data_IF_918348736063
#
_entry.id   IF_918348736063
#
_cell.length_a   1.000
_cell.length_b   1.000
_cell.length_c   1.000
_cell.angle_alpha   90.00
_cell.angle_beta   90.00
_cell.angle_gamma   90.00
#
_symmetry.space_group_name_H-M   'P 1'
#
loop_
_entity.id
_entity.type
_entity.pdbx_description
1 polymer ?
#
# COMPACT_ATOMS: atom_id res chain seq x y z
N UNK A 1 49.98 8.18 -38.62
CA UNK A 1 48.85 8.10 -40.05
C UNK A 1 47.26 8.30 -39.72
N UNK A 2 46.72 9.37 -39.18
CA UNK A 2 45.24 9.18 -38.56
C UNK A 2 44.33 8.52 -39.62
N UNK A 3 44.34 7.64 -39.97
CA UNK A 3 43.32 7.43 -40.90
C UNK A 3 41.84 7.86 -40.63
N UNK A 4 41.29 8.26 -41.16
CA UNK A 4 39.75 8.80 -41.46
C UNK A 4 38.97 7.95 -41.80
N UNK A 5 37.82 7.15 -41.48
CA UNK A 5 37.08 5.88 -42.02
C UNK A 5 36.42 6.23 -43.16
N UNK A 6 37.12 5.36 -44.30
CA UNK A 6 35.97 5.90 -45.31
C UNK A 6 35.03 5.20 -45.19
N UNK A 7 33.96 5.01 -46.47
CA UNK A 7 32.98 4.50 -46.81
C UNK A 7 32.97 2.81 -46.93
N UNK A 8 34.45 2.16 -46.74
CA UNK A 8 34.47 0.89 -47.69
C UNK A 8 34.01 -0.20 -46.28
N UNK A 9 34.21 0.29 -45.03
CA UNK A 9 33.97 -0.30 -44.23
C UNK A 9 32.26 -0.64 -43.57
N UNK A 10 31.64 -1.34 -44.06
CA UNK A 10 30.27 -1.93 -43.48
C UNK A 10 30.38 -2.91 -42.64
N UNK A 11 29.75 -2.94 -41.74
CA UNK A 11 29.16 -4.34 -40.88
C UNK A 11 29.92 -4.31 -39.78
N UNK A 12 30.26 -3.22 -39.10
CA UNK A 12 31.08 -2.90 -37.84
C UNK A 12 29.56 -3.47 -37.39
N UNK A 13 29.81 -3.96 -36.01
CA UNK A 13 29.23 -4.34 -34.37
C UNK A 13 29.90 -4.78 -33.61
N UNK A 14 29.56 -4.34 -32.37
CA UNK A 14 30.34 -4.62 -30.98
C UNK A 14 30.60 -3.02 -30.54
N UNK A 15 31.15 -3.21 -28.86
CA UNK A 15 31.12 -1.89 -28.21
C UNK A 15 32.96 -1.81 -27.78
N UNK A 16 33.10 -0.45 -27.82
CA UNK A 16 34.28 -0.14 -27.59
C UNK A 16 34.30 1.54 -27.05
N UNK A 17 34.71 1.45 -25.72
CA UNK A 17 35.11 2.84 -25.27
C UNK A 17 33.72 3.73 -25.35
N UNK A 18 32.43 3.22 -25.07
CA UNK A 18 31.52 3.72 -24.32
C UNK A 18 30.81 4.30 -25.87
N UNK A 19 31.21 3.83 -27.09
CA UNK A 19 30.30 3.70 -28.24
C UNK A 19 30.05 1.99 -28.87
N UNK A 20 28.33 2.19 -29.28
CA UNK A 20 28.25 0.60 -29.42
C UNK A 20 27.83 1.22 -30.76
N UNK A 21 28.40 0.11 -31.79
CA UNK A 21 27.98 0.31 -33.38
C UNK A 21 27.16 -1.40 -33.52
N UNK A 22 25.99 -0.79 -34.38
CA UNK A 22 25.43 -2.05 -34.63
C UNK A 22 25.22 -1.55 -37.01
N UNK A 23 24.93 -2.68 -36.78
CA UNK A 23 24.01 -2.53 -38.68
C UNK A 23 23.15 -2.94 -38.47
N UNK A 24 22.04 -1.98 -39.31
CA UNK A 24 20.65 -2.35 -39.08
C UNK A 24 20.15 -1.03 -40.76
N UNK A 25 19.67 -1.75 -41.18
CA UNK A 25 18.80 -1.47 -42.46
C UNK A 25 19.78 -0.84 -43.92
N UNK A 26 20.81 -1.30 -43.92
CA UNK A 26 21.69 -0.81 -44.62
C UNK A 26 22.68 0.31 -44.15
N UNK A 27 22.46 0.72 -42.96
CA UNK A 27 23.18 1.55 -42.30
C UNK A 27 24.26 0.63 -41.19
N UNK A 28 25.14 1.81 -40.89
CA UNK A 28 26.15 1.66 -39.58
C UNK A 28 25.64 2.59 -38.97
N UNK A 29 24.91 2.24 -37.87
CA UNK A 29 24.32 3.16 -36.43
C UNK A 29 25.76 2.91 -35.51
N UNK A 30 26.01 4.27 -35.07
CA UNK A 30 26.84 4.14 -33.72
C UNK A 30 26.15 5.24 -32.84
N UNK A 31 25.63 4.57 -31.47
CA UNK A 31 25.55 4.79 -30.47
C UNK A 31 25.71 4.79 -29.43
N UNK A 32 26.25 6.42 -28.77
CA UNK A 32 26.84 6.79 -27.30
C UNK A 32 26.18 5.49 -26.36
N UNK A 33 27.51 5.15 -25.47
CA UNK A 33 26.44 4.77 -24.16
C UNK A 33 25.99 5.94 -23.22
N UNK A 34 24.66 5.97 -23.11
CA UNK A 34 24.17 6.67 -22.25
C UNK A 34 24.42 6.71 -20.82
N UNK A 35 25.33 7.55 -20.09
CA UNK A 35 25.37 7.20 -18.73
C UNK A 35 24.69 8.21 -18.39
N UNK A 36 23.96 7.75 -17.01
CA UNK A 36 22.99 8.45 -15.80
C UNK A 36 23.77 9.66 -15.37
N UNK A 37 23.58 11.10 -16.18
CA UNK A 37 24.28 11.85 -15.45
C UNK A 37 23.29 12.08 -14.19
N UNK A 38 24.39 12.79 -12.88
CA UNK A 38 24.08 13.22 -11.58
C UNK A 38 24.15 11.83 -10.86
N UNK A 39 24.26 12.41 -9.36
CA UNK A 39 23.75 11.21 -8.45
C UNK A 39 22.75 10.96 -7.93
N UNK A 40 22.64 9.23 -7.66
CA UNK A 40 21.63 7.75 -7.42
C UNK A 40 20.69 8.53 -6.36
N UNK A 41 19.73 9.01 -6.34
CA UNK A 41 19.20 9.16 -4.92
C UNK A 41 19.05 7.46 -4.04
N UNK A 42 18.95 7.26 -3.11
CA UNK A 42 18.66 6.39 -2.24
C UNK A 42 17.94 5.29 -2.78
N UNK A 43 16.48 6.03 -2.97
CA UNK A 43 15.37 4.90 -3.53
C UNK A 43 15.75 4.24 -5.10
N UNK A 44 16.43 5.22 -6.10
CA UNK A 44 17.06 4.44 -7.33
C UNK A 44 17.57 3.61 -6.97
N UNK A 45 18.86 3.78 -6.18
CA UNK A 45 20.02 2.39 -6.04
C UNK A 45 18.96 1.42 -5.49
N UNK A 46 18.57 1.20 -4.56
CA UNK A 46 17.41 0.13 -3.85
C UNK A 46 16.60 -0.31 -5.22
N UNK A 47 15.50 0.04 -5.72
CA UNK A 47 15.02 -0.02 -7.14
C UNK A 47 15.89 -0.89 -7.93
N UNK A 48 17.35 -0.29 -8.31
CA UNK A 48 18.13 -0.82 -9.32
C UNK A 48 18.97 -2.00 -8.47
N UNK A 49 18.85 -2.19 -7.35
CA UNK A 49 19.46 -3.54 -6.10
C UNK A 49 18.49 -4.29 -6.47
N UNK A 50 16.87 -4.08 -6.21
CA UNK A 50 16.03 -5.22 -6.45
C UNK A 50 15.86 -5.71 -8.09
N UNK A 51 15.90 -5.02 -9.23
CA UNK A 51 16.17 -5.40 -10.19
C UNK A 51 16.84 -6.27 -10.79
N UNK A 52 18.07 -5.84 -10.48
CA UNK A 52 19.37 -6.60 -10.33
C UNK A 52 19.21 -7.99 -9.67
N UNK A 53 18.44 -7.76 -8.17
CA UNK A 53 18.74 -8.99 -7.71
C UNK A 53 17.66 -10.41 -8.20
N UNK A 54 16.66 -9.30 -8.74
CA UNK A 54 16.13 -10.54 -9.47
C UNK A 54 16.32 -11.23 -10.72
N UNK A 55 17.27 -10.36 -11.90
CA UNK A 55 17.79 -10.57 -12.61
C UNK A 55 18.83 -11.60 -12.40
N UNK A 56 19.34 -11.46 -11.23
CA UNK A 56 20.07 -12.96 -11.14
C UNK A 56 19.73 -14.31 -10.76
N UNK A 57 19.00 -13.67 -10.08
CA UNK A 57 17.67 -15.31 -10.00
C UNK A 57 17.24 -16.00 -11.04
N UNK A 58 17.07 -15.34 -12.24
CA UNK A 58 17.12 -16.10 -13.87
C UNK A 58 17.67 -17.25 -13.99
N UNK A 59 18.55 -17.44 -14.10
CA UNK A 59 19.75 -18.32 -14.12
C UNK A 59 19.96 -19.56 -13.36
N UNK A 60 18.93 -18.81 -12.04
CA UNK A 60 19.03 -20.32 -11.24
C UNK A 60 17.99 -21.21 -11.24
N UNK A 61 17.04 -20.50 -12.35
CA UNK A 61 15.42 -21.40 -12.45
C UNK A 61 16.26 -22.56 -13.40
N UNK A 62 15.56 -23.94 -12.86
CA UNK A 62 15.55 -25.03 -14.26
C UNK A 62 15.07 -24.55 -15.53
N UNK A 63 15.35 -25.58 -16.44
CA UNK A 63 14.76 -25.27 -18.26
C UNK A 63 13.64 -25.34 -18.28
N UNK A 64 12.76 -26.09 -17.18
CA UNK A 64 11.56 -26.31 -17.20
C UNK A 64 10.95 -25.15 -16.55
N UNK A 65 10.84 -24.49 -15.34
CA UNK A 65 10.85 -23.45 -14.96
C UNK A 65 10.99 -22.36 -16.26
N UNK A 66 12.03 -21.88 -16.54
CA UNK A 66 12.04 -20.85 -17.75
C UNK A 66 11.08 -21.13 -18.74
N UNK A 67 11.29 -22.37 -19.12
CA UNK A 67 9.78 -22.52 -20.61
C UNK A 67 8.47 -22.11 -20.16
N UNK A 68 8.49 -22.47 -18.60
CA UNK A 68 6.64 -22.33 -18.20
C UNK A 68 7.07 -20.77 -18.38
N UNK A 69 7.72 -19.88 -18.01
CA UNK A 69 7.44 -18.71 -18.25
C UNK A 69 8.01 -18.23 -19.72
N UNK A 70 8.52 -18.61 -20.10
CA UNK A 70 8.07 -18.02 -21.57
C UNK A 70 6.90 -18.43 -22.45
N UNK A 71 6.03 -19.92 -21.91
CA UNK A 71 5.10 -19.97 -22.13
C UNK A 71 3.99 -19.04 -21.43
N UNK A 72 4.20 -18.41 -21.05
CA UNK A 72 3.10 -17.62 -20.01
C UNK A 72 3.73 -16.01 -20.64
N UNK A 73 4.68 -15.88 -21.15
CA UNK A 73 4.72 -14.46 -21.67
C UNK A 73 4.22 -14.13 -23.08
N UNK A 74 4.23 -15.70 -24.01
CA UNK A 74 3.52 -15.59 -25.04
C UNK A 74 1.82 -15.04 -25.42
N UNK A 75 1.37 -15.49 -24.03
CA UNK A 75 0.27 -14.64 -23.28
C UNK A 75 0.01 -13.18 -22.95
N UNK A 76 0.78 -12.73 -22.72
CA UNK A 76 0.96 -11.58 -21.44
C UNK A 76 1.67 -10.48 -22.77
N UNK A 77 0.83 -9.90 -22.34
CA UNK A 77 0.82 -8.57 -23.56
C UNK A 77 2.06 -7.31 -22.77
N UNK A 78 2.61 -6.67 -23.13
CA UNK A 78 3.34 -5.78 -23.02
C UNK A 78 2.88 -4.25 -23.58
N UNK A 79 3.48 -3.04 -23.20
CA UNK A 79 2.88 -2.13 -23.88
C UNK A 79 2.61 -2.00 -24.63
N UNK A 80 1.70 -1.66 -25.37
CA UNK A 80 1.24 -1.72 -26.98
C UNK A 80 1.95 0.31 -27.12
N UNK A 81 2.80 0.13 -28.04
CA UNK A 81 3.52 1.50 -28.62
C UNK A 81 3.41 1.88 -30.12
N UNK A 82 2.65 2.41 -30.43
CA UNK A 82 2.11 2.64 -31.93
C UNK A 82 0.98 1.60 -32.23
N UNK A 83 0.48 1.24 -31.30
CA UNK A 83 -0.85 -0.24 -32.15
C UNK A 83 0.16 -0.98 -32.33
N UNK A 84 0.97 -1.37 -31.94
CA UNK A 84 1.65 -2.57 -32.10
C UNK A 84 2.02 -3.51 -30.64
N UNK A 85 1.62 -4.76 -30.42
CA UNK A 85 2.02 -5.04 -29.01
C UNK A 85 3.38 -5.88 -28.85
N UNK A 86 4.46 -5.33 -27.51
CA UNK A 86 5.11 -5.52 -27.65
C UNK A 86 5.16 -7.21 -27.10
N UNK A 87 5.64 -7.99 -28.04
CA UNK A 87 6.04 -9.90 -27.28
C UNK A 87 7.09 -9.53 -25.75
N UNK A 88 6.21 -9.73 -24.61
CA UNK A 88 7.20 -10.27 -23.85
C UNK A 88 8.15 -11.48 -24.01
N UNK A 89 9.30 -11.53 -23.60
CA UNK A 89 9.91 -12.60 -22.83
C UNK A 89 9.87 -13.13 -21.71
N UNK A 90 10.33 -14.33 -21.55
CA UNK A 90 9.90 -15.11 -20.48
C UNK A 90 10.50 -14.02 -19.01
N UNK A 91 11.94 -13.90 -19.28
CA UNK A 91 13.09 -13.02 -19.11
C UNK A 91 12.17 -11.86 -18.33
N UNK A 92 11.77 -11.15 -19.05
CA UNK A 92 10.95 -9.70 -18.98
C UNK A 92 9.88 -9.94 -18.55
N UNK A 93 8.79 -11.33 -18.55
CA UNK A 93 7.64 -11.60 -17.76
C UNK A 93 8.03 -11.49 -15.98
N UNK A 94 8.76 -12.76 -15.98
CA UNK A 94 9.60 -13.09 -14.90
C UNK A 94 9.80 -11.63 -13.87
N UNK A 95 10.72 -10.93 -14.43
CA UNK A 95 11.38 -9.71 -13.58
C UNK A 95 9.97 -8.75 -13.54
N UNK A 96 9.07 -8.46 -14.41
CA UNK A 96 8.23 -7.76 -14.11
C UNK A 96 7.38 -8.39 -12.86
N UNK A 97 6.75 -9.18 -13.20
CA UNK A 97 6.12 -9.89 -12.02
C UNK A 97 6.39 -10.32 -10.76
N UNK A 98 8.18 -10.26 -10.81
CA UNK A 98 8.52 -10.34 -9.25
C UNK A 98 9.07 -9.08 -8.82
N UNK A 99 9.18 -7.85 -9.50
CA UNK A 99 9.30 -7.02 -8.97
C UNK A 99 8.59 -6.22 -8.46
N UNK A 100 7.17 -6.68 -8.85
CA UNK A 100 5.86 -6.25 -8.36
C UNK A 100 5.23 -6.92 -7.08
N UNK A 101 5.96 -8.69 -7.24
CA UNK A 101 5.90 -9.57 -5.45
C UNK A 101 6.71 -8.55 -4.48
N UNK A 102 7.79 -8.53 -5.18
CA UNK A 102 8.76 -7.93 -4.00
C UNK A 102 8.61 -6.46 -3.51
N UNK A 103 7.30 -5.48 -4.58
CA UNK A 103 7.62 -4.36 -3.90
C UNK A 103 6.02 -4.70 -3.02
N UNK A 104 5.34 -5.18 -3.24
CA UNK A 104 4.49 -6.10 -2.00
C UNK A 104 4.90 -6.62 -1.11
N UNK A 105 6.27 -7.16 -0.79
CA UNK A 105 7.00 -7.51 0.39
C UNK A 105 6.93 -9.06 0.15
N UNK A 106 6.37 -9.74 -0.69
CA UNK A 106 6.38 -11.06 -0.95
C UNK A 106 7.58 -11.47 -1.75
N UNK A 107 8.08 -13.04 -1.23
CA UNK A 107 9.28 -13.22 -1.62
C UNK A 107 9.05 -13.82 -3.76
N UNK A 108 10.09 -14.02 -3.99
CA UNK A 108 10.29 -13.91 -5.68
C UNK A 108 9.80 -15.93 -5.88
N UNK A 109 8.87 -15.56 -6.89
CA UNK A 109 8.10 -16.68 -7.53
C UNK A 109 9.40 -17.29 -8.69
N UNK A 110 9.94 -18.68 -8.18
CA UNK A 110 10.29 -19.61 -9.24
C UNK A 110 9.79 -20.53 -9.88
N UNK A 111 8.47 -20.60 -10.39
CA UNK A 111 7.69 -21.26 -10.99
C UNK A 111 6.08 -19.90 -11.33
N UNK A 112 6.45 -20.32 -12.83
CA UNK A 112 5.14 -19.55 -13.88
C UNK A 112 3.96 -19.56 -12.82
N UNK A 113 3.20 -18.64 -12.87
CA UNK A 113 1.50 -18.97 -12.50
C UNK A 113 0.89 -19.64 -13.56
N UNK A 114 -0.02 -20.49 -13.63
CA UNK A 114 -0.79 -21.14 -14.61
C UNK A 114 -1.25 -20.53 -15.60
N UNK A 115 -1.57 -19.25 -15.48
CA UNK A 115 -1.91 -18.20 -16.72
C UNK A 115 -1.99 -16.79 -16.30
N UNK A 116 -2.56 -15.89 -17.26
CA UNK A 116 -2.75 -14.37 -16.93
C UNK A 116 -3.54 -14.64 -16.10
N UNK A 117 -3.61 -13.81 -14.61
CA UNK A 117 -4.50 -13.33 -13.62
C UNK A 117 -5.32 -12.22 -14.39
N UNK A 118 -6.70 -11.77 -14.72
CA UNK A 118 -7.33 -10.73 -14.84
C UNK A 118 -7.62 -10.00 -13.68
N UNK A 119 -6.47 -9.28 -12.92
CA UNK A 119 -6.83 -8.16 -11.94
C UNK A 119 -8.10 -7.62 -11.73
N UNK A 120 -9.24 -7.09 -10.49
CA UNK A 120 -10.49 -6.20 -11.48
C UNK A 120 -10.18 -4.90 -11.17
N UNK A 121 -10.76 -4.05 -11.64
CA UNK A 121 -10.67 -2.34 -12.42
C UNK A 121 -11.09 -1.53 -10.15
N UNK A 122 -10.10 -1.05 -10.53
CA UNK A 122 -10.58 0.32 -8.78
C UNK A 122 -11.54 0.95 -9.43
N UNK A 123 -12.66 0.52 -7.99
CA UNK A 123 -13.99 1.35 -7.97
C UNK A 123 -13.43 2.10 -6.83
N UNK A 124 -13.80 3.51 -7.18
CA UNK A 124 -14.04 3.99 -5.71
C UNK A 124 -15.23 5.45 -5.78
N UNK A 125 -15.65 6.16 -5.11
CA UNK A 125 -16.15 7.12 -5.04
C UNK A 125 -15.96 8.57 -4.99
N UNK A 126 -14.82 8.90 -4.20
CA UNK A 126 -13.98 10.33 -4.38
C UNK A 126 -13.01 10.01 -4.16
N UNK A 127 -12.16 11.08 -4.03
CA UNK A 127 -10.67 11.05 -3.60
C UNK A 127 -10.39 12.57 -2.87
N UNK A 128 -10.15 12.80 -1.56
CA UNK A 128 -10.18 14.01 -0.97
C UNK A 128 -8.22 14.52 -0.58
N UNK A 129 -8.13 15.33 -1.34
CA UNK A 129 -6.77 15.71 -1.18
C UNK A 129 -6.85 17.22 -0.59
N UNK A 130 -6.03 17.59 0.27
CA UNK A 130 -6.23 18.49 1.60
C UNK A 130 -4.62 18.89 2.23
N UNK A 131 -4.15 19.85 2.50
CA UNK A 131 -2.47 19.94 3.39
C UNK A 131 -2.82 18.46 4.69
N UNK A 132 -3.52 18.36 5.07
CA UNK A 132 -4.00 17.88 6.48
C UNK A 132 -4.52 16.40 5.50
N UNK A 133 -4.95 15.77 5.03
CA UNK A 133 -5.56 14.92 4.59
C UNK A 133 -5.89 14.61 2.88
N UNK A 134 -5.13 13.17 3.21
CA UNK A 134 -4.97 12.85 1.62
C UNK A 134 -5.76 11.17 2.07
N UNK A 135 -6.91 11.42 1.51
CA UNK A 135 -7.89 9.91 1.60
C UNK A 135 -8.90 9.63 0.10
N UNK A 136 -8.68 8.14 -0.41
CA UNK A 136 -9.53 7.71 -1.07
C UNK A 136 -10.41 6.46 -0.63
N UNK A 137 -12.02 7.23 -0.60
CA UNK A 137 -13.13 6.90 -0.04
C UNK A 137 -13.84 5.90 -0.98
N UNK A 138 -14.50 5.42 -0.48
CA UNK A 138 -15.78 4.65 -1.15
C UNK A 138 -14.90 3.55 -2.27
N UNK A 139 -13.87 2.69 -1.60
CA UNK A 139 -13.28 2.09 -2.34
C UNK A 139 -13.95 0.70 -2.60
N UNK A 140 -14.43 -0.07 -3.39
CA UNK A 140 -15.07 -1.61 -2.98
C UNK A 140 -14.35 -2.45 -3.02
N UNK A 141 -13.70 -2.96 -1.87
CA UNK A 141 -13.28 -3.54 -1.46
C UNK A 141 -12.93 -5.01 -2.05
N UNK A 142 -11.67 -5.11 -2.46
CA UNK A 142 -11.56 -6.85 -2.74
C UNK A 142 -10.39 -7.67 -1.88
N UNK A 143 -11.23 -8.91 -1.48
CA UNK A 143 -9.91 -9.65 -0.82
C UNK A 143 -8.85 -10.18 -1.06
N UNK A 144 -8.05 -10.91 -0.49
CA UNK A 144 -6.78 -11.70 -0.59
C UNK A 144 -6.97 -12.57 -1.62
N UNK A 145 -6.12 -12.40 -2.81
CA UNK A 145 -4.56 -11.67 -2.55
C UNK A 145 -4.55 -10.31 -3.22
N UNK A 146 -5.38 -9.40 -3.68
CA UNK A 146 -5.40 -8.60 -3.97
C UNK A 146 -5.11 -7.06 -3.29
N UNK A 147 -4.12 -6.29 -3.33
CA UNK A 147 -3.81 -5.29 -2.30
C UNK A 147 -3.76 -4.20 -3.30
N UNK A 148 -4.05 -2.56 -3.06
CA UNK A 148 -4.11 -1.33 -3.39
C UNK A 148 -3.18 -0.70 -3.84
N UNK A 149 -2.37 -0.82 -4.71
CA UNK A 149 -1.07 -0.02 -5.48
C UNK A 149 -1.42 1.73 -5.73
N UNK A 150 -1.16 2.68 -5.13
CA UNK A 150 -1.37 4.04 -4.92
C UNK A 150 -0.26 4.51 -5.68
N UNK A 151 -0.57 5.58 -6.60
CA UNK A 151 0.85 6.39 -7.49
C UNK A 151 0.42 7.72 -7.14
N UNK A 152 1.10 8.61 -6.74
CA UNK A 152 0.60 10.19 -6.18
C UNK A 152 1.73 11.03 -7.16
N UNK A 153 1.10 12.41 -7.59
CA UNK A 153 2.30 13.45 -8.22
C UNK A 153 2.31 14.17 -6.69
N UNK A 154 3.82 14.90 -6.98
CA UNK A 154 3.48 16.25 -6.35
C UNK A 154 2.69 17.26 -6.83
N UNK A 155 1.94 18.52 -6.04
CA UNK A 155 1.60 19.34 -6.49
C UNK A 155 1.62 19.88 -7.51
N UNK A 156 0.79 19.65 -8.85
CA UNK A 156 1.05 20.68 -9.80
C UNK A 156 0.27 21.87 -9.85
N UNK A 157 0.61 23.16 -10.94
CA UNK A 157 -0.64 24.10 -11.61
C UNK A 157 -1.74 23.76 -11.41
N UNK A 158 -3.13 24.34 -11.11
CA UNK A 158 -3.75 23.23 -11.91
C UNK A 158 -4.62 23.47 -13.90
N UNK A 159 -3.45 24.67 -13.97
CA UNK A 159 -3.50 24.88 -15.73
C UNK A 159 -2.44 23.31 -16.27
N UNK A 160 -1.91 22.45 -15.95
CA UNK A 160 -1.42 21.29 -16.08
C UNK A 160 -2.61 20.13 -16.50
N UNK A 161 -2.73 19.40 -17.75
CA UNK A 161 -3.36 18.55 -17.99
C UNK A 161 -3.06 17.72 -18.40
N UNK A 162 -1.93 17.38 -18.20
CA UNK A 162 -0.85 15.79 -18.68
C UNK A 162 0.30 15.86 -17.12
N UNK A 163 0.44 15.45 -16.32
CA UNK A 163 0.91 14.64 -15.29
C UNK A 163 1.50 13.59 -14.95
N UNK A 164 0.89 12.55 -15.88
CA UNK A 164 1.20 11.65 -15.17
C UNK A 164 2.22 10.62 -15.78
N UNK A 165 3.49 11.34 -15.76
CA UNK A 165 5.37 10.72 -15.96
C UNK A 165 6.00 11.54 -14.41
N UNK A 166 5.05 12.25 -13.92
CA UNK A 166 5.61 12.83 -12.47
C UNK A 166 4.44 11.78 -11.18
N UNK A 167 3.93 11.12 -11.66
CA UNK A 167 3.47 10.32 -10.35
C UNK A 167 4.45 9.18 -9.85
N UNK A 168 4.77 8.86 -8.81
CA UNK A 168 5.17 8.03 -8.18
C UNK A 168 4.21 7.23 -6.94
N UNK A 169 4.94 5.77 -7.10
CA UNK A 169 4.14 5.08 -6.24
C UNK A 169 4.39 5.52 -4.71
N UNK A 170 3.81 5.63 -3.33
CA UNK A 170 3.55 5.74 -2.79
C UNK A 170 2.65 4.72 -1.65
N UNK A 171 2.66 4.35 -2.28
CA UNK A 171 2.30 3.03 -1.65
C UNK A 171 1.97 1.62 -2.51
N UNK A 172 2.54 0.50 -2.29
CA UNK A 172 2.50 -0.73 -3.15
C UNK A 172 1.73 -1.65 -2.34
N UNK A 173 1.11 -2.02 -1.31
CA UNK A 173 0.24 -2.81 -0.35
C UNK A 173 -0.61 -2.13 0.42
N UNK A 174 -1.31 -1.10 -0.16
CA UNK A 174 -2.69 -0.23 0.87
C UNK A 174 -3.92 -1.26 0.94
N UNK A 175 -3.94 -1.47 2.10
CA UNK A 175 -5.83 -2.26 2.35
C UNK A 175 -6.69 -1.30 2.21
N UNK A 176 -7.84 -1.11 1.62
CA UNK A 176 -8.74 -0.91 1.70
C UNK A 176 -9.28 -0.90 3.43
N UNK A 177 -10.09 0.44 4.43
CA UNK A 177 -10.57 -0.51 5.61
C UNK A 177 -11.88 0.07 5.31
N UNK A 178 -13.05 -0.72 5.03
CA UNK A 178 -14.28 -0.15 4.98
C UNK A 178 -14.53 0.52 4.08
N UNK A 179 -13.48 0.83 2.68
CA UNK A 179 -13.64 1.41 1.37
C UNK A 179 -12.97 2.55 1.75
N UNK A 180 -11.82 2.53 2.76
CA UNK A 180 -11.15 4.07 2.83
C UNK A 180 -10.12 3.67 2.55
N UNK A 181 -9.21 3.90 2.13
CA UNK A 181 -7.44 3.93 2.32
C UNK A 181 -7.26 5.57 2.64
N UNK A 182 -6.67 5.90 3.92
CA UNK A 182 -5.92 6.96 4.22
C UNK A 182 -4.21 6.91 3.69
N UNK A 183 -3.75 8.17 2.95
CA UNK A 183 -2.43 7.65 2.24
C UNK A 183 -1.95 9.31 2.72
N UNK A 184 -1.80 9.32 3.57
CA UNK A 184 -1.78 11.12 4.00
C UNK A 184 -0.31 11.04 4.61
N UNK A 185 0.14 9.64 5.60
CA UNK A 185 1.30 9.70 5.40
C UNK A 185 2.68 9.28 4.60
N UNK A 186 1.69 8.22 4.11
CA UNK A 186 2.31 7.75 3.00
C UNK A 186 2.90 8.74 1.97
N UNK A 187 2.11 9.83 1.44
CA UNK A 187 1.81 10.74 0.20
C UNK A 187 3.83 11.97 0.92
N UNK A 188 2.97 11.84 2.16
CA UNK A 188 3.95 12.97 3.04
C UNK A 188 5.59 12.63 3.47
N UNK A 189 5.19 11.31 3.57
CA UNK A 189 6.88 10.64 3.59
C UNK A 189 7.25 10.41 2.12
N UNK A 190 6.56 10.65 1.00
CA UNK A 190 7.17 9.76 -0.12
C UNK A 190 7.20 11.41 -0.80
N UNK A 191 6.13 12.08 -1.19
CA UNK A 191 6.62 13.43 -2.27
C UNK A 191 7.34 14.73 -0.90
N UNK A 192 7.37 14.67 0.82
CA UNK A 192 8.18 15.28 1.37
C UNK A 192 7.62 16.56 1.45
N UNK A 193 6.59 16.94 0.52
CA UNK A 193 6.04 18.32 1.11
C UNK A 193 4.25 18.00 1.28
N UNK A 194 3.06 18.28 2.19
CA UNK A 194 1.89 18.32 2.23
C UNK A 194 1.11 19.03 0.62
N UNK A 195 -0.25 18.54 0.46
CA UNK A 195 -0.84 19.10 -0.48
C UNK A 195 -0.64 20.32 -0.35
N UNK A 196 -1.04 21.37 -1.66
CA UNK A 196 -0.96 22.85 -1.44
C UNK A 196 -2.45 23.33 -1.78
N UNK A 197 -2.82 24.26 -1.24
CA UNK A 197 -4.32 24.42 -1.55
C UNK A 197 -4.53 24.97 -2.73
N UNK A 198 -5.74 24.72 -3.83
CA UNK A 198 -5.59 25.15 -5.52
C UNK A 198 -4.81 24.96 -6.14
N UNK A 199 -4.00 23.64 -5.96
CA UNK A 199 -2.91 23.17 -6.67
C UNK A 199 -3.47 21.38 -6.73
N UNK A 200 -3.11 20.77 -8.72
CA UNK A 200 -3.59 19.83 -8.94
C UNK A 200 -2.65 18.47 -8.32
N UNK A 201 -3.11 17.57 -8.21
CA UNK A 201 -2.27 16.41 -7.40
C UNK A 201 -3.48 15.32 -8.75
N UNK A 202 -2.08 14.28 -9.58
CA UNK A 202 -2.99 13.38 -10.15
C UNK A 202 -2.20 12.35 -9.16
N UNK A 203 -3.36 11.46 -9.54
CA UNK A 203 -3.50 9.50 -8.70
C UNK A 203 -3.59 8.76 -10.24
N UNK A 204 -2.66 7.53 -10.16
CA UNK A 204 -3.37 6.57 -10.37
C UNK A 204 -3.11 5.51 -9.65
N UNK A 205 -4.55 4.54 -9.74
CA UNK A 205 -4.33 3.48 -8.44
C UNK A 205 -4.70 2.26 -9.34
N UNK A 206 -4.34 1.25 -9.10
CA UNK A 206 -4.67 -0.62 -9.52
C UNK A 206 -4.74 -1.31 -8.29
N UNK A 207 -5.26 -2.46 -8.78
CA UNK A 207 -5.10 -3.98 -7.80
C UNK A 207 -3.83 -4.62 -8.46
N UNK A 208 -2.63 -5.08 -7.53
CA UNK A 208 -1.98 -5.80 -7.79
C UNK A 208 -2.00 -7.13 -6.74
N UNK A 209 -2.09 -8.12 -7.87
CA UNK A 209 -2.42 -9.82 -6.94
C UNK A 209 -0.75 -9.90 -6.44
N UNK A 210 -0.74 -10.03 -4.82
CA UNK A 210 0.12 -10.68 -4.17
C UNK A 210 0.92 -11.80 -4.90
N UNK A 211 0.13 -13.07 -5.20
CA UNK A 211 0.05 -14.11 -5.45
C UNK A 211 0.85 -14.58 -6.60
N UNK A 212 0.60 -13.56 -7.55
CA UNK A 212 1.08 -13.72 -9.18
C UNK A 212 2.02 -12.51 -9.25
N UNK A 213 1.88 -11.49 -8.91
CA UNK A 213 2.35 -10.26 -9.26
C UNK A 213 1.56 -9.43 -10.46
N UNK A 214 0.58 -9.69 -10.60
CA UNK A 214 0.08 -9.36 -12.12
C UNK A 214 -0.60 -7.95 -11.51
N UNK A 215 -1.08 -7.44 -12.25
CA UNK A 215 -1.56 -5.61 -11.85
C UNK A 215 -2.64 -5.55 -13.10
N UNK A 216 -3.91 -4.97 -12.14
CA UNK A 216 -5.25 -4.78 -13.21
C UNK A 216 -5.03 -3.16 -13.65
N UNK A 217 -6.05 -2.64 -14.14
CA UNK A 217 -5.79 -1.80 -15.28
C UNK A 217 -5.29 -0.35 -14.25
N UNK A 218 -4.93 0.78 -14.55
CA UNK A 218 -4.50 1.99 -14.42
C UNK A 218 -5.69 2.86 -14.55
N UNK A 219 -6.59 2.78 -13.30
CA UNK A 219 -7.04 4.14 -12.98
C UNK A 219 -6.86 5.15 -12.79
N UNK A 220 -7.07 6.49 -13.59
CA UNK A 220 -6.89 7.64 -13.81
C UNK A 220 -7.48 9.19 -12.94
N UNK A 221 -7.11 9.54 -12.17
CA UNK A 221 -7.75 10.74 -11.35
C UNK A 221 -7.37 11.89 -11.52
N UNK A 222 -7.36 13.02 -11.56
CA UNK A 222 -6.68 14.25 -11.14
C UNK A 222 -7.59 15.18 -10.09
N UNK A 223 -6.92 15.34 -8.93
CA UNK A 223 -7.79 16.11 -8.03
C UNK A 223 -7.13 17.43 -7.22
N UNK A 224 -7.98 18.50 -6.99
CA UNK A 224 -7.42 19.87 -6.65
C UNK A 224 -7.41 19.68 -5.38
N UNK A 225 -6.13 20.08 -4.96
CA UNK A 225 -6.35 20.09 -3.47
C UNK A 225 -7.19 21.33 -2.80
N UNK A 226 -8.21 21.12 -1.74
CA UNK A 226 -9.14 21.83 -1.21
C UNK A 226 -8.37 22.14 0.45
N UNK A 227 -8.65 23.43 0.55
CA UNK A 227 -8.23 24.02 1.84
C UNK A 227 -8.87 23.39 3.17
N UNK A 228 -10.16 22.80 2.79
CA UNK A 228 -11.02 21.75 3.72
C UNK A 228 -11.66 20.70 3.34
N UNK A 229 -11.25 19.61 3.79
CA UNK A 229 -11.99 18.38 3.55
C UNK A 229 -13.67 18.34 3.93
N UNK A 230 -14.30 18.41 3.15
CA UNK A 230 -16.16 17.75 3.77
C UNK A 230 -15.62 16.30 5.01
N UNK A 231 -14.92 15.77 4.39
CA UNK A 231 -14.47 14.22 4.74
C UNK A 231 -13.54 14.39 6.32
N UNK A 232 -14.18 13.92 7.43
CA UNK A 232 -13.09 13.87 8.31
C UNK A 232 -12.50 12.54 8.31
N UNK A 233 -11.44 12.26 8.86
CA UNK A 233 -10.73 10.82 9.36
C UNK A 233 -11.91 10.08 10.26
N UNK A 234 -11.56 9.20 9.94
CA UNK A 234 -12.16 8.26 11.41
C UNK A 234 -11.43 7.94 12.40
N UNK A 235 -12.33 8.19 13.41
CA UNK A 235 -11.02 8.23 14.54
C UNK A 235 -10.92 7.14 14.86
N UNK A 236 -9.89 6.09 15.65
CA UNK A 236 -9.57 4.81 15.76
C UNK A 236 -8.54 4.73 17.25
N UNK A 237 -8.72 3.68 17.68
CA UNK A 237 -7.60 3.07 18.67
C UNK A 237 -7.62 1.78 18.26
N UNK A 238 -6.07 1.84 17.92
CA UNK A 238 -4.99 0.51 17.17
C UNK A 238 -4.16 0.13 18.69
N UNK A 239 -3.58 -1.04 18.21
CA UNK A 239 -2.28 -1.16 18.83
C UNK A 239 -1.07 -0.63 18.28
N UNK A 240 -1.32 0.16 17.27
CA UNK A 240 -0.28 1.44 17.25
C UNK A 240 -0.76 2.72 17.76
N UNK A 241 -1.83 3.13 17.64
CA UNK A 241 -1.88 4.25 18.82
C UNK A 241 -1.56 3.97 20.43
N UNK A 242 -0.92 2.84 20.91
CA UNK A 242 -1.14 2.37 22.32
C UNK A 242 -0.07 3.34 22.76
N UNK A 243 0.62 4.38 23.98
CA UNK A 243 1.50 4.81 24.19
C UNK A 243 2.37 3.60 25.01
N UNK A 244 3.55 3.83 24.63
CA UNK A 244 4.85 2.75 24.85
C UNK A 244 5.33 2.92 25.96
N UNK A 245 5.03 3.86 26.71
CA UNK A 245 5.60 4.62 27.94
C UNK A 245 4.76 3.92 29.52
N UNK A 246 3.21 3.14 29.09
CA UNK A 246 2.29 2.09 30.04
C UNK A 246 1.74 1.33 30.30
N UNK A 247 1.69 0.86 30.87
CA UNK A 247 1.16 -1.05 30.68
C UNK A 247 -0.39 -1.43 30.35
N UNK A 248 -0.27 -1.21 29.12
CA UNK A 248 -1.97 -1.84 28.37
C UNK A 248 -2.42 -3.16 28.45
N UNK A 249 -3.42 -3.41 28.99
CA UNK A 249 -3.74 -4.71 29.56
C UNK A 249 -4.43 -5.36 28.35
N UNK A 250 -4.21 -5.58 27.14
CA UNK A 250 -5.03 -5.88 26.17
C UNK A 250 -3.64 -6.48 25.10
N UNK A 251 -4.33 -7.88 24.47
CA UNK A 251 -3.28 -8.37 23.18
C UNK A 251 -3.60 -7.88 21.82
N UNK A 252 -5.05 -7.70 21.79
CA UNK A 252 -5.22 -6.51 20.19
C UNK A 252 -6.69 -5.61 20.40
N UNK A 253 -6.29 -4.47 19.79
CA UNK A 253 -7.28 -4.02 19.99
C UNK A 253 -7.70 -3.26 18.90
N UNK A 254 -8.98 -3.15 18.66
CA UNK A 254 -9.30 -2.00 17.60
C UNK A 254 -11.28 -1.89 17.68
N UNK A 255 -10.78 -0.25 17.93
CA UNK A 255 -11.87 0.58 18.16
C UNK A 255 -11.95 1.37 17.60
N UNK A 256 -13.45 1.56 16.65
CA UNK A 256 -13.43 2.21 15.88
C UNK A 256 -15.08 3.23 16.19
N UNK A 257 -14.76 4.41 15.89
CA UNK A 257 -15.71 5.16 16.75
C UNK A 257 -16.63 5.81 15.00
N UNK A 258 -17.52 5.59 14.89
CA UNK A 258 -18.23 5.72 13.62
C UNK A 258 -18.58 7.50 13.23
N UNK A 259 -18.10 7.67 12.43
CA UNK A 259 -18.45 9.24 11.84
C UNK A 259 -19.92 9.62 11.56
N UNK A 260 -20.45 10.55 12.90
CA UNK A 260 -21.67 10.66 11.92
C UNK A 260 -22.78 9.93 13.55
N UNK A 261 -22.14 9.04 13.78
CA UNK A 261 -23.16 8.50 15.02
C UNK A 261 -23.10 8.38 16.53
N UNK A 262 -23.62 8.42 17.29
CA UNK A 262 -22.94 7.89 18.78
C UNK A 262 -22.47 6.65 18.99
N UNK A 263 -21.89 6.04 18.06
CA UNK A 263 -21.72 4.50 17.76
C UNK A 263 -20.35 3.98 17.88
N UNK A 264 -19.77 3.28 18.65
CA UNK A 264 -18.56 2.93 18.24
C UNK A 264 -18.58 1.03 18.19
N UNK A 265 -17.64 0.70 17.51
CA UNK A 265 -17.45 -0.55 17.28
C UNK A 265 -16.09 -1.15 18.00
N UNK A 266 -16.31 -1.58 19.61
CA UNK A 266 -15.45 -2.06 20.01
C UNK A 266 -15.03 -3.76 19.34
N UNK A 267 -13.72 -4.03 19.17
CA UNK A 267 -13.34 -5.48 19.28
C UNK A 267 -11.54 -5.28 19.64
N UNK A 268 -11.60 -5.90 21.04
CA UNK A 268 -10.35 -5.91 21.68
C UNK A 268 -10.75 -7.23 22.36
N UNK A 269 -9.02 -7.42 22.50
CA UNK A 269 -8.86 -8.97 23.24
C UNK A 269 -7.92 -8.31 25.18
N UNK A 270 -9.32 -8.43 25.79
CA UNK A 270 -8.69 -8.09 27.06
C UNK A 270 -8.03 -8.90 28.01
N UNK A 271 -6.92 -8.65 29.15
CA UNK A 271 -6.59 -9.92 29.86
C UNK A 271 -6.67 -9.17 31.54
N UNK A 272 -7.72 -8.35 31.44
CA UNK A 272 -7.64 -8.20 32.83
C UNK A 272 -6.59 -7.30 33.65
N UNK A 273 -6.82 -6.88 34.52
CA UNK A 273 -5.87 -5.79 35.54
C UNK A 273 -5.96 -6.15 36.73
N UNK A 274 -4.61 -6.28 37.53
CA UNK A 274 -4.56 -6.02 38.99
C UNK A 274 -5.68 -6.74 39.63
N UNK A 275 -6.07 -7.96 39.55
CA UNK A 275 -7.25 -8.43 40.12
C UNK A 275 -9.05 -7.85 40.63
N UNK A 276 -8.60 -6.87 39.77
CA UNK A 276 -9.92 -6.06 38.64
C UNK A 276 -10.86 -6.28 37.80
N UNK A 277 -12.35 -7.07 37.72
CA UNK A 277 -12.54 -7.00 36.58
C UNK A 277 -12.54 -5.86 34.98
N UNK A 278 -11.64 -5.71 34.98
CA UNK A 278 -11.48 -4.97 34.30
C UNK A 278 -9.97 -4.85 33.19
N UNK A 279 -9.59 -4.62 31.55
CA UNK A 279 -8.48 -3.86 30.98
C UNK A 279 -8.87 -2.34 30.99
N UNK A 280 -7.39 -1.99 30.97
CA UNK A 280 -6.76 -0.62 30.86
C UNK A 280 -5.87 -0.53 29.24
N UNK A 281 -6.48 0.60 28.69
CA UNK A 281 -5.97 0.66 27.15
C UNK A 281 -5.44 2.07 27.24
N UNK A 282 -4.03 2.53 27.53
CA UNK A 282 -3.65 3.80 27.37
C UNK A 282 -3.16 4.20 26.04
N UNK A 283 -3.83 5.52 25.09
CA UNK A 283 -3.16 6.00 24.48
C UNK A 283 -2.60 7.32 23.99
N UNK A 284 -1.27 7.49 23.34
CA UNK A 284 -0.43 7.88 23.04
C UNK A 284 -1.14 9.18 22.85
N UNK A 285 -2.01 9.67 22.25
CA UNK A 285 -2.60 10.56 21.78
C UNK A 285 -4.24 10.96 22.44
N UNK A 286 -4.71 12.27 23.08
CA UNK A 286 -6.11 12.48 22.89
C UNK A 286 -7.35 12.08 21.94
N UNK A 287 -8.30 11.54 21.90
CA UNK A 287 -9.14 11.17 21.63
C UNK A 287 -10.26 12.53 20.95
N UNK A 288 -10.90 13.04 20.44
CA UNK A 288 -11.87 13.69 19.82
C UNK A 288 -12.92 13.93 21.31
N UNK A 289 -13.37 15.16 21.58
CA UNK A 289 -14.03 15.34 22.32
C UNK A 289 -15.41 14.61 22.36
N UNK A 290 -16.12 14.48 21.29
CA UNK A 290 -16.96 13.98 20.63
C UNK A 290 -17.09 12.00 20.51
N UNK A 291 -16.01 11.58 21.15
CA UNK A 291 -15.93 10.36 21.27
C UNK A 291 -15.57 10.17 23.13
N UNK A 292 -15.32 10.75 23.70
CA UNK A 292 -14.95 10.82 25.00
C UNK A 292 -16.61 10.35 26.02
N UNK A 293 -16.35 9.43 26.76
CA UNK A 293 -18.17 9.38 26.96
C UNK A 293 -17.65 8.00 27.49
N UNK A 294 -19.02 7.28 27.75
CA UNK A 294 -18.85 5.57 28.25
C UNK A 294 -19.99 4.91 26.86
N UNK A 295 -19.29 3.86 26.56
CA UNK A 295 -19.86 2.87 25.84
C UNK A 295 -19.93 1.38 26.65
N UNK A 296 -20.79 0.84 25.79
CA UNK A 296 -21.03 -0.34 26.21
C UNK A 296 -20.68 -1.59 24.66
N UNK A 297 -20.24 -2.78 25.57
CA UNK A 297 -19.53 -4.04 24.82
C UNK A 297 -19.82 -5.36 25.31
N UNK A 298 -20.31 -6.51 24.21
CA UNK A 298 -20.26 -7.62 24.87
C UNK A 298 -19.02 -8.24 24.81
N UNK A 299 -18.95 -9.54 25.52
CA UNK A 299 -17.78 -10.00 25.69
C UNK A 299 -17.84 -11.42 25.65
N UNK A 300 -16.91 -12.29 25.29
CA UNK A 300 -17.25 -13.41 25.11
C UNK A 300 -15.54 -13.84 26.00
N UNK A 301 -15.70 -14.83 26.78
CA UNK A 301 -14.65 -15.68 26.75
C UNK A 301 -14.88 -17.42 27.39
N UNK A 302 -13.56 -18.17 27.33
CA UNK A 302 -13.79 -19.43 27.43
C UNK A 302 -13.42 -19.73 29.07
N UNK A 303 -14.67 -20.66 29.52
CA UNK A 303 -14.26 -20.60 30.96
C UNK A 303 -13.38 -21.61 31.38
N UNK A 304 -13.33 -22.14 32.37
CA UNK A 304 -12.08 -22.98 32.96
C UNK A 304 -12.95 -24.74 32.60
N UNK A 305 -13.76 -24.70 32.01
CA UNK A 305 -14.06 -26.16 31.72
C UNK A 305 -14.78 -25.93 30.12
N UNK A 306 -13.67 -24.84 29.50
CA UNK A 306 -14.14 -24.85 28.14
C UNK A 306 -15.51 -24.35 27.38
N UNK A 307 -16.64 -23.70 28.51
CA UNK A 307 -17.75 -23.48 27.10
C UNK A 307 -17.35 -21.78 27.24
N UNK A 308 -18.08 -21.20 26.27
CA UNK A 308 -18.29 -19.82 26.37
C UNK A 308 -19.11 -19.15 27.23
N UNK A 309 -18.84 -18.26 27.73
CA UNK A 309 -19.00 -17.28 29.09
C UNK A 309 -19.21 -15.76 27.85
N UNK A 310 -20.62 -15.57 28.22
CA UNK A 310 -21.02 -14.31 27.72
C UNK A 310 -20.95 -13.38 28.97
N UNK A 311 -20.07 -12.13 28.90
CA UNK A 311 -20.03 -10.98 29.76
C UNK A 311 -20.66 -10.09 28.81
N UNK A 312 -20.51 -8.79 29.93
CA UNK A 312 -20.83 -7.33 29.12
C UNK A 312 -19.94 -6.28 29.79
N UNK A 313 -19.65 -5.11 29.35
CA UNK A 313 -18.46 -4.50 29.98
C UNK A 313 -19.11 -2.79 29.89
N UNK A 314 -18.68 -1.86 30.52
CA UNK A 314 -18.90 -0.61 30.22
C UNK A 314 -17.32 -0.49 29.47
N UNK A 315 -17.22 0.44 28.21
CA UNK A 315 -15.96 1.11 27.93
C UNK A 315 -15.82 2.52 28.14
N UNK A 316 -15.22 3.03 29.36
CA UNK A 316 -15.00 4.26 30.11
C UNK A 316 -13.60 4.94 28.89
N UNK A 317 -13.95 6.30 28.22
CA UNK A 317 -12.98 6.62 27.65
C UNK A 317 -12.96 8.30 28.29
N UNK A 318 -11.73 8.75 28.35
CA UNK A 318 -11.54 9.50 28.93
C UNK A 318 -10.01 10.27 28.34
N UNK A 319 -9.89 11.35 28.16
CA UNK A 319 -8.79 11.73 27.55
C UNK A 319 -8.01 12.72 29.39
N UNK A 320 -6.82 12.72 29.65
CA UNK A 320 -6.04 13.20 30.69
C UNK A 320 -4.59 13.52 30.00
N UNK A 321 -4.05 14.84 30.79
CA UNK A 321 -2.91 15.30 30.56
C UNK A 321 -2.14 15.05 28.75
N UNK A 322 -2.91 15.15 27.90
CA UNK A 322 -2.34 15.21 26.52
C UNK A 322 -2.62 13.98 25.83
N UNK A 323 -3.04 12.80 26.73
CA UNK A 323 -3.09 11.27 26.29
C UNK A 323 -4.50 10.86 26.33
N UNK A 324 -5.01 9.65 26.37
CA UNK A 324 -6.61 9.21 26.08
C UNK A 324 -6.52 7.54 26.99
N UNK A 325 -7.06 7.44 27.86
CA UNK A 325 -7.40 6.08 28.66
C UNK A 325 -8.99 5.24 28.27
N UNK A 326 -8.85 4.23 27.97
CA UNK A 326 -10.18 3.39 27.99
C UNK A 326 -10.20 2.31 28.84
N UNK A 327 -11.25 2.32 29.50
CA UNK A 327 -11.44 1.19 30.25
C UNK A 327 -12.47 0.31 30.04
N UNK A 328 -11.65 -1.17 29.70
CA UNK A 328 -13.22 -1.75 29.42
C UNK A 328 -13.44 -2.89 30.85
N UNK A 329 -14.25 -2.41 31.76
CA UNK A 329 -14.84 -2.71 32.65
C UNK A 329 -16.14 -3.46 32.90
N UNK A 330 -15.67 -4.70 33.40
CA UNK A 330 -16.98 -5.71 33.40
C UNK A 330 -18.35 -5.46 34.27
N UNK A 331 -19.46 -5.71 33.77
CA UNK A 331 -20.35 -5.48 34.79
C UNK A 331 -21.49 -6.43 34.72
N UNK A 332 -20.73 -7.37 34.00
CA UNK A 332 -22.40 -8.88 33.61
C UNK A 332 -21.73 -9.97 33.14
N UNK A 333 -22.30 -10.73 33.73
CA UNK A 333 -21.93 -12.59 33.87
C UNK A 333 -20.50 -12.69 34.25
N UNK A 334 -20.18 -13.97 34.02
CA UNK A 334 -19.08 -14.49 35.41
C UNK A 334 -17.93 -14.09 34.61
N UNK A 335 -17.00 -13.48 35.62
CA UNK A 335 -15.89 -13.08 34.96
C UNK A 335 -15.05 -13.69 34.40
N UNK A 336 -13.89 -13.90 33.12
CA UNK A 336 -13.08 -14.38 32.95
C UNK A 336 -11.87 -13.21 32.57
N UNK A 337 -10.51 -13.64 32.97
CA UNK A 337 -9.20 -12.77 32.53
C UNK A 337 -9.32 -12.33 30.93
N UNK A 338 -9.28 -13.13 30.70
CA UNK A 338 -8.87 -13.32 28.99
C UNK A 338 -10.27 -13.37 28.65
N UNK A 339 -11.03 -12.44 28.02
CA UNK A 339 -11.87 -12.01 27.40
C UNK A 339 -12.21 -11.30 26.15
N UNK A 340 -12.48 -11.66 25.34
CA UNK A 340 -12.99 -10.78 23.87
C UNK A 340 -14.09 -10.00 23.50
N UNK A 341 -13.88 -8.58 24.01
CA UNK A 341 -14.82 -8.05 23.97
C UNK A 341 -14.74 -7.31 22.46
N UNK A 342 -16.80 -7.28 21.94
CA UNK A 342 -16.84 -7.10 20.41
C UNK A 342 -17.77 -6.26 20.89
N UNK A 343 -18.50 -6.24 19.42
CA UNK A 343 -19.39 -5.17 18.58
C UNK A 343 -19.77 -3.83 19.01
N UNK A 344 -20.89 -3.40 18.15
CA UNK A 344 -21.88 -1.78 18.22
C UNK A 344 -21.81 -1.36 19.88
N UNK A 345 -21.50 -0.38 20.44
CA UNK A 345 -21.90 0.19 21.73
C UNK A 345 -22.19 1.48 21.14
N UNK A 346 -23.84 2.35 21.82
CA UNK A 346 -23.79 3.57 21.93
C UNK A 346 -22.72 4.36 22.92
N UNK A 347 -22.18 4.98 22.76
CA UNK A 347 -21.61 6.29 23.46
C UNK A 347 -22.71 7.48 23.76
N UNK A 348 -22.08 7.51 25.11
CA UNK A 348 -22.90 8.41 26.03
C UNK A 348 -22.12 9.47 26.44
#
# INVERSE_FOLDING_TARGET
>A
MIALPSIAFGGFSGSAKGVTARYQDGRSILSLKCYPTGEATILQLARRTSLKKITKTWPTLTDQQRLDWERLAEHANGQSVFGQKAKLSGINLYVRLNANRQMAGEELLADAPAGNVAAPNVEYSNIYVTPDLVAITGIKHKPAPFKLVVKMSACQSPGVSNGWDKTVIISGDTEDDWGEADVTELYLNKIGVAATPGQKVFVETYWLDTETGFTGQIQRDSVICEGEAPYTRRVRATMDSLDPEEESNVTALDVDFSTGAPVAQFNAVCLGHSNVASSEVHLDQELPAEVVGTGVCLGRANGPDGKIIPQSYLVWIHNNDGKALMTFAHRGGYYVNTTECFGAGILY
#
